data_IF_392890627064
#
_entry.id   IF_392890627064
#
_cell.length_a   1.000
_cell.length_b   1.000
_cell.length_c   1.000
_cell.angle_alpha   90.00
_cell.angle_beta   90.00
_cell.angle_gamma   90.00
#
_symmetry.space_group_name_H-M   'P 1'
#
loop_
_entity.id
_entity.type
_entity.pdbx_description
1 polymer ?
#
# COMPACT_ATOMS: atom_id res chain seq x y z
N UNK A 1 -70.60 -2.20 -51.31
CA UNK A 1 -71.71 -2.16 -50.50
C UNK A 1 -71.07 -2.20 -48.91
N UNK A 2 -72.01 -1.11 -47.94
CA UNK A 2 -71.84 -1.14 -47.11
C UNK A 2 -71.48 -2.19 -45.87
N UNK A 3 -71.29 -1.90 -44.24
CA UNK A 3 -70.10 -1.69 -43.82
C UNK A 3 -69.90 -2.56 -42.59
N UNK A 4 -68.83 -2.75 -41.43
CA UNK A 4 -68.73 -2.84 -40.14
C UNK A 4 -67.01 -3.20 -39.86
N UNK A 5 -67.44 -2.48 -38.73
CA UNK A 5 -67.60 -1.14 -37.86
C UNK A 5 -67.43 -2.05 -36.26
N UNK A 6 -66.69 -2.55 -36.42
CA UNK A 6 -66.61 -2.67 -34.17
C UNK A 6 -65.16 -2.05 -33.86
N UNK A 7 -64.71 -1.48 -32.89
CA UNK A 7 -64.95 -0.87 -31.66
C UNK A 7 -64.36 -1.71 -30.94
N UNK A 8 -63.10 -1.79 -30.33
CA UNK A 8 -62.85 -1.95 -28.77
C UNK A 8 -61.37 -1.51 -28.85
N UNK A 9 -60.83 -0.47 -28.40
CA UNK A 9 -60.76 -0.29 -27.12
C UNK A 9 -59.84 -0.84 -26.39
N UNK A 10 -58.35 -1.01 -26.61
CA UNK A 10 -57.26 -0.74 -25.07
C UNK A 10 -56.32 -0.11 -25.43
N UNK A 11 -56.02 1.00 -24.95
CA UNK A 11 -55.20 1.47 -23.98
C UNK A 11 -53.54 1.31 -24.95
N UNK A 12 -53.74 2.72 -25.41
CA UNK A 12 -52.52 3.76 -25.30
C UNK A 12 -51.38 3.30 -24.03
N UNK A 13 -50.61 2.56 -24.19
CA UNK A 13 -49.04 2.90 -23.55
C UNK A 13 -48.15 1.91 -23.72
N UNK A 14 -48.04 2.18 -25.08
CA UNK A 14 -46.53 1.39 -25.46
C UNK A 14 -45.51 2.29 -26.59
N UNK A 15 -45.42 3.40 -25.96
CA UNK A 15 -44.19 4.01 -26.84
C UNK A 15 -43.45 4.94 -25.66
N UNK A 16 -43.14 4.91 -24.80
CA UNK A 16 -42.26 5.70 -23.47
C UNK A 16 -41.42 4.78 -23.14
N UNK A 17 -40.43 4.21 -23.79
CA UNK A 17 -39.38 3.33 -23.09
C UNK A 17 -37.76 3.48 -24.19
N UNK A 18 -37.37 4.60 -24.88
CA UNK A 18 -36.58 4.66 -25.48
C UNK A 18 -36.02 5.80 -25.75
N UNK A 19 -36.00 6.17 -25.00
CA UNK A 19 -35.57 7.69 -24.70
C UNK A 19 -34.34 7.58 -23.45
N UNK A 20 -33.58 6.66 -23.34
CA UNK A 20 -32.65 6.88 -22.16
C UNK A 20 -31.58 7.45 -22.50
N UNK A 21 -31.52 8.53 -21.79
CA UNK A 21 -30.47 9.69 -21.73
C UNK A 21 -29.03 9.12 -21.09
N UNK A 22 -28.69 8.91 -21.64
CA UNK A 22 -26.94 8.69 -21.44
C UNK A 22 -26.23 9.93 -20.84
N UNK A 23 -26.59 10.53 -20.02
CA UNK A 23 -26.08 11.83 -19.37
C UNK A 23 -26.15 11.50 -18.08
N UNK A 24 -25.18 10.32 -17.48
CA UNK A 24 -24.76 11.40 -15.91
C UNK A 24 -24.66 12.43 -15.32
N UNK A 25 -25.61 12.92 -15.04
CA UNK A 25 -25.42 14.41 -14.65
C UNK A 25 -24.46 14.41 -13.07
N UNK A 26 -22.91 14.40 -13.57
CA UNK A 26 -22.16 14.57 -12.16
C UNK A 26 -22.95 15.83 -11.67
N UNK A 27 -23.24 16.07 -10.18
CA UNK A 27 -23.67 17.54 -9.47
C UNK A 27 -22.21 18.00 -9.08
N UNK A 28 -21.55 18.92 -10.15
CA UNK A 28 -20.91 19.80 -9.73
C UNK A 28 -21.76 21.01 -8.64
N UNK A 29 -21.72 20.73 -7.50
CA UNK A 29 -21.35 21.22 -6.43
C UNK A 29 -20.22 22.03 -5.93
N UNK A 30 -20.00 23.13 -7.22
CA UNK A 30 -19.00 24.37 -6.85
C UNK A 30 -18.76 24.73 -5.44
N UNK A 31 -18.06 23.77 -4.57
CA UNK A 31 -17.75 24.36 -3.28
C UNK A 31 -15.93 24.99 -4.43
N UNK A 32 -16.03 26.33 -4.55
CA UNK A 32 -14.62 26.96 -4.85
C UNK A 32 -14.01 27.02 -3.63
N UNK A 33 -12.76 25.74 -3.46
CA UNK A 33 -11.84 25.51 -3.00
C UNK A 33 -11.06 26.69 -3.52
N UNK A 34 -10.47 27.37 -3.27
CA UNK A 34 -9.05 28.13 -3.68
C UNK A 34 -8.15 26.86 -4.00
N UNK A 35 -7.87 26.67 -5.08
CA UNK A 35 -6.97 25.70 -5.14
C UNK A 35 -5.46 26.29 -5.66
N UNK A 36 -5.27 26.62 -4.42
CA UNK A 36 -3.52 27.31 -4.43
C UNK A 36 -2.50 25.57 -4.93
N UNK A 37 -2.32 25.93 -6.27
CA UNK A 37 -0.87 25.15 -6.83
C UNK A 37 0.05 25.80 -6.24
N UNK A 38 0.33 24.59 -5.22
CA UNK A 38 1.55 24.43 -4.80
C UNK A 38 2.30 23.37 -5.62
N UNK A 39 3.88 23.79 -5.92
CA UNK A 39 4.09 22.74 -6.35
C UNK A 39 5.19 21.46 -5.52
N UNK A 40 4.74 20.79 -5.53
CA UNK A 40 5.26 19.98 -4.37
C UNK A 40 5.95 18.82 -5.34
N UNK A 41 7.61 18.54 -4.81
CA UNK A 41 8.33 17.92 -5.31
C UNK A 41 7.63 16.19 -5.62
N UNK A 42 7.33 15.78 -6.27
CA UNK A 42 7.34 14.13 -6.49
C UNK A 42 8.58 13.68 -6.77
N UNK A 43 8.43 12.19 -6.04
CA UNK A 43 8.93 10.97 -5.85
C UNK A 43 8.16 10.18 -5.89
N UNK A 44 9.41 8.89 -6.78
CA UNK A 44 9.15 7.43 -6.73
C UNK A 44 8.54 6.71 -5.69
N UNK A 45 7.69 6.14 -5.77
CA UNK A 45 7.64 4.78 -4.78
C UNK A 45 8.65 3.99 -4.17
N UNK A 46 10.06 4.18 -4.46
CA UNK A 46 11.41 3.45 -4.22
C UNK A 46 12.10 4.04 -3.06
N UNK A 47 11.45 5.76 -3.13
CA UNK A 47 12.24 6.85 -2.41
C UNK A 47 11.82 6.46 -0.62
N UNK A 48 10.50 5.81 -0.93
CA UNK A 48 10.22 5.23 0.44
C UNK A 48 10.07 4.54 0.89
N UNK A 49 10.11 3.38 -0.34
CA UNK A 49 10.18 1.76 0.03
C UNK A 49 11.31 0.84 0.20
N UNK A 50 12.21 1.17 -0.30
CA UNK A 50 14.07 1.18 -0.54
C UNK A 50 14.30 1.41 1.00
N UNK A 51 13.64 0.56 2.12
CA UNK A 51 14.34 0.67 3.48
C UNK A 51 14.94 -0.80 3.76
N UNK A 52 15.68 -0.40 4.96
CA UNK A 52 16.06 -1.79 5.61
C UNK A 52 15.39 -1.41 6.71
N UNK A 53 14.51 -2.34 7.41
CA UNK A 53 14.28 -2.61 8.55
C UNK A 53 16.01 -3.40 9.99
N UNK A 54 15.47 -2.58 10.78
CA UNK A 54 16.46 -3.22 11.89
C UNK A 54 16.13 -3.08 12.82
N UNK A 55 15.93 -4.36 13.93
CA UNK A 55 15.09 -4.31 15.09
C UNK A 55 15.67 -5.40 15.81
N UNK A 56 15.25 -5.41 16.75
CA UNK A 56 16.10 -6.20 18.25
C UNK A 56 17.19 -6.03 18.94
N UNK A 57 17.93 -5.97 19.94
CA UNK A 57 19.10 -5.47 20.05
C UNK A 57 19.61 -6.10 21.62
N UNK A 58 20.86 -6.75 21.63
CA UNK A 58 21.73 -7.34 22.77
C UNK A 58 22.69 -6.78 22.48
N UNK A 59 23.64 -5.98 23.34
CA UNK A 59 25.36 -5.82 23.21
C UNK A 59 25.88 -7.31 23.68
N UNK A 60 27.10 -7.14 23.10
CA UNK A 60 28.04 -8.47 23.53
C UNK A 60 28.70 -8.24 25.24
N UNK A 61 28.61 -9.48 25.91
CA UNK A 61 29.56 -9.19 26.97
C UNK A 61 30.17 -8.13 27.45
N UNK A 62 31.42 -7.94 26.41
CA UNK A 62 32.26 -6.75 26.28
C UNK A 62 32.29 -5.55 26.18
N UNK A 63 31.04 -5.44 25.42
CA UNK A 63 30.25 -4.16 25.04
C UNK A 63 30.43 -3.68 24.04
N UNK A 64 31.16 -4.27 22.74
CA UNK A 64 32.05 -3.72 21.87
C UNK A 64 31.04 -4.09 20.44
N UNK A 65 30.31 -4.94 20.65
CA UNK A 65 29.21 -5.37 19.30
C UNK A 65 27.81 -5.08 19.64
N UNK A 66 26.99 -4.96 18.87
CA UNK A 66 25.64 -5.48 19.39
C UNK A 66 25.20 -6.45 18.02
N UNK A 67 24.35 -7.27 18.54
CA UNK A 67 23.58 -8.45 18.01
C UNK A 67 22.06 -7.74 17.32
N UNK A 68 21.92 -7.77 16.37
CA UNK A 68 20.66 -7.78 15.51
C UNK A 68 20.12 -8.30 14.57
N UNK A 69 18.68 -8.09 14.12
CA UNK A 69 17.96 -8.60 13.50
C UNK A 69 17.92 -7.48 12.42
N UNK A 70 18.09 -7.60 10.52
CA UNK A 70 18.06 -7.03 9.61
C UNK A 70 17.48 -7.82 8.50
N UNK A 71 16.24 -7.06 7.92
CA UNK A 71 16.07 -8.23 6.35
C UNK A 71 16.79 -7.22 5.48
N UNK A 72 17.68 -6.76 5.38
CA UNK A 72 18.95 -6.23 4.48
C UNK A 72 19.79 -7.54 3.36
N UNK A 73 19.17 -8.59 3.90
CA UNK A 73 19.32 -9.55 2.91
C UNK A 73 17.87 -10.14 1.92
N UNK A 74 17.07 -9.40 2.20
CA UNK A 74 15.91 -9.42 1.91
C UNK A 74 14.61 -10.56 2.72
N UNK A 75 15.21 -11.09 3.69
CA UNK A 75 15.06 -11.29 5.30
C UNK A 75 15.39 -11.36 5.80
N UNK A 76 14.56 -11.68 7.24
CA UNK A 76 15.70 -11.06 8.44
C UNK A 76 16.78 -12.11 8.79
N UNK A 77 18.04 -11.42 9.09
CA UNK A 77 18.95 -12.66 9.58
C UNK A 77 19.82 -11.87 10.67
N UNK A 78 20.22 -12.49 11.69
CA UNK A 78 21.21 -12.28 12.72
C UNK A 78 22.55 -11.28 11.88
N UNK A 79 22.66 -10.18 12.63
CA UNK A 79 24.00 -9.07 11.85
C UNK A 79 24.45 -8.93 13.38
N UNK A 80 25.93 -8.97 13.41
CA UNK A 80 26.73 -8.01 14.47
C UNK A 80 27.04 -6.77 13.75
N UNK A 81 27.04 -5.51 14.72
CA UNK A 81 27.60 -4.43 14.57
C UNK A 81 28.41 -4.47 15.13
N UNK A 82 30.01 -3.87 14.85
CA UNK A 82 30.91 -3.13 15.71
C UNK A 82 30.39 -1.74 15.90
N UNK A 83 30.51 -1.29 17.12
CA UNK A 83 30.43 -0.33 17.91
C UNK A 83 31.25 1.03 17.20
N UNK A 84 32.75 0.67 17.45
CA UNK A 84 33.73 1.42 17.22
C UNK A 84 33.84 1.58 15.83
N UNK A 85 33.63 0.55 14.66
CA UNK A 85 33.72 0.96 13.10
C UNK A 85 32.34 1.08 12.60
N UNK A 86 31.57 0.56 12.80
CA UNK A 86 29.84 0.28 12.08
C UNK A 86 29.97 -0.28 11.66
N UNK A 87 30.86 -1.39 11.20
CA UNK A 87 30.85 -2.35 10.20
C UNK A 87 29.75 -3.18 10.77
N UNK A 88 28.99 -4.06 9.94
CA UNK A 88 27.82 -5.06 10.16
C UNK A 88 28.30 -6.43 9.53
N UNK A 89 28.32 -7.04 9.84
CA UNK A 89 28.45 -8.81 9.50
C UNK A 89 27.48 -9.79 9.79
N UNK A 90 27.07 -10.15 8.94
CA UNK A 90 25.82 -10.89 8.85
C UNK A 90 26.15 -12.67 9.35
N UNK A 91 25.84 -12.79 10.52
CA UNK A 91 26.10 -13.79 10.90
C UNK A 91 24.90 -15.44 11.05
N UNK A 92 24.02 -15.63 10.23
CA UNK A 92 23.67 -16.64 9.66
C UNK A 92 22.85 -16.57 8.05
N UNK A 93 22.68 -17.75 7.45
CA UNK A 93 22.24 -17.62 6.20
C UNK A 93 21.60 -18.76 6.20
N UNK A 94 20.05 -18.89 6.24
CA UNK A 94 18.95 -19.76 6.15
C UNK A 94 18.15 -19.92 5.23
N UNK A 95 17.42 -20.40 4.95
CA UNK A 95 16.14 -19.45 3.61
C UNK A 95 14.64 -19.42 4.93
N UNK A 96 14.67 -19.69 6.16
CA UNK A 96 14.11 -18.74 6.66
C UNK A 96 14.35 -17.80 7.83
N UNK A 97 13.52 -16.91 7.68
CA UNK A 97 13.99 -15.52 9.21
C UNK A 97 14.44 -16.43 10.41
N UNK A 98 15.63 -15.78 10.91
CA UNK A 98 16.05 -15.58 12.14
C UNK A 98 16.04 -14.36 13.08
N UNK A 99 16.08 -14.53 13.94
CA UNK A 99 15.80 -12.91 15.07
C UNK A 99 16.37 -13.18 16.54
N UNK A 100 17.30 -12.27 16.39
CA UNK A 100 17.71 -11.86 17.82
C UNK A 100 16.90 -11.90 18.79
N UNK A 101 17.82 -12.40 19.91
CA UNK A 101 17.11 -12.61 21.49
C UNK A 101 18.20 -12.07 22.19
N UNK A 102 19.45 -12.47 22.65
CA UNK A 102 20.38 -11.75 23.33
C UNK A 102 22.00 -12.62 23.03
N UNK A 103 23.15 -12.01 23.11
CA UNK A 103 24.17 -12.73 23.44
C UNK A 103 23.89 -13.54 25.22
N UNK A 104 24.76 -14.67 25.23
CA UNK A 104 24.88 -15.41 26.51
C UNK A 104 25.75 -14.41 26.87
N UNK A 105 25.75 -14.43 28.71
CA UNK A 105 26.34 -13.40 29.54
C UNK A 105 27.90 -13.85 29.40
N UNK A 106 28.34 -14.68 29.16
CA UNK A 106 29.70 -15.61 29.25
C UNK A 106 30.26 -15.38 27.57
N UNK A 107 29.69 -15.29 27.04
CA UNK A 107 30.34 -15.00 25.13
C UNK A 107 31.27 -14.25 25.18
#
# INVERSE_FOLDING_TARGET
>A
MKPSFQLAAVACALSLALAGCSQSTPSTSSTESVQQSQTVKQYDAETFFDTTSIMGSSFSPKGDKILVSSDESGIYSLYEVDIKTVQKTRLTDFEDSTYAVAYFPKD
#
